data_IF_826331969520
#
_entry.id   IF_826331969520
#
_cell.length_a   1.000
_cell.length_b   1.000
_cell.length_c   1.000
_cell.angle_alpha   90.00
_cell.angle_beta   90.00
_cell.angle_gamma   90.00
#
_symmetry.space_group_name_H-M   'P 1'
#
loop_
_entity.id
_entity.type
_entity.pdbx_description
1 polymer ?
#
# COMPACT_ATOMS: atom_id res chain seq x y z
N UNK A 1 19.76 13.41 -6.33
CA UNK A 1 18.93 14.78 -5.64
C UNK A 1 17.57 13.25 -6.27
N UNK A 2 17.00 12.25 -5.63
CA UNK A 2 15.94 11.59 -6.34
C UNK A 2 14.54 12.36 -5.93
N UNK A 3 14.23 13.57 -5.77
CA UNK A 3 13.09 14.12 -6.50
C UNK A 3 13.25 14.53 -7.67
N UNK A 4 14.23 14.40 -8.57
CA UNK A 4 14.11 14.91 -9.80
C UNK A 4 14.21 13.40 -10.84
N UNK A 5 14.63 12.60 -10.17
CA UNK A 5 14.05 11.12 -10.52
C UNK A 5 12.72 10.39 -10.32
N UNK A 6 12.07 11.11 -9.63
CA UNK A 6 10.66 10.84 -9.44
C UNK A 6 9.46 12.20 -9.36
N UNK A 7 9.73 12.70 -10.38
CA UNK A 7 9.05 14.16 -10.36
C UNK A 7 7.50 13.99 -10.76
N UNK A 8 7.93 12.68 -11.43
CA UNK A 8 6.43 12.06 -12.56
C UNK A 8 5.39 11.45 -11.20
N UNK A 9 6.05 11.10 -10.09
CA UNK A 9 4.93 10.76 -9.02
C UNK A 9 4.69 11.42 -8.09
N UNK A 10 6.31 12.38 -7.49
CA UNK A 10 6.20 13.19 -7.13
C UNK A 10 5.29 14.76 -7.19
N UNK A 11 5.39 15.32 -8.19
CA UNK A 11 4.25 16.08 -8.71
C UNK A 11 3.68 15.45 -9.62
N UNK A 12 3.78 14.87 -10.21
CA UNK A 12 2.91 14.30 -11.30
C UNK A 12 2.02 13.69 -11.10
N UNK A 13 1.19 12.97 -11.85
CA UNK A 13 -0.04 12.11 -11.37
C UNK A 13 0.28 10.33 -11.63
N UNK A 14 1.58 10.27 -11.28
CA UNK A 14 1.99 8.65 -11.30
C UNK A 14 2.07 8.49 -10.06
N UNK A 15 2.21 7.30 -9.87
CA UNK A 15 2.36 6.61 -8.29
C UNK A 15 3.43 5.52 -8.46
N UNK A 16 4.05 5.39 -7.55
CA UNK A 16 4.93 4.50 -7.68
C UNK A 16 4.42 3.16 -7.05
N UNK A 17 3.23 2.70 -6.36
CA UNK A 17 2.14 1.92 -5.86
C UNK A 17 1.76 0.97 -7.51
N UNK A 18 2.23 -0.60 -7.18
CA UNK A 18 2.53 -0.82 -8.22
C UNK A 18 0.80 -1.22 -8.71
N UNK A 19 0.07 -0.71 -8.75
CA UNK A 19 -1.61 -0.22 -8.59
C UNK A 19 -2.05 -2.01 -9.99
N UNK A 20 -1.23 -1.39 -11.20
CA UNK A 20 -1.55 -2.36 -11.81
C UNK A 20 -1.46 -4.21 -11.49
N UNK A 21 -0.72 -4.20 -10.72
CA UNK A 21 -0.63 -5.56 -10.16
C UNK A 21 -2.02 -6.29 -9.90
N UNK A 22 -2.98 -4.81 -9.47
CA UNK A 22 -4.25 -5.50 -9.31
C UNK A 22 -5.40 -6.15 -10.00
N UNK A 23 -4.62 -6.09 -11.17
CA UNK A 23 -5.46 -6.50 -12.68
C UNK A 23 -5.64 -7.67 -12.60
N UNK A 24 -4.65 -8.46 -11.63
CA UNK A 24 -4.18 -9.93 -11.95
C UNK A 24 -5.08 -10.79 -10.85
N UNK A 25 -6.09 -10.04 -9.72
CA UNK A 25 -6.94 -10.21 -9.03
C UNK A 25 -8.54 -10.00 -9.28
N UNK A 26 -9.37 -10.56 -9.55
CA UNK A 26 -10.86 -10.66 -9.18
C UNK A 26 -11.40 -9.56 -8.07
N UNK A 27 -12.41 -9.27 -8.09
CA UNK A 27 -12.90 -8.43 -9.18
C UNK A 27 -12.28 -7.60 -11.04
N UNK A 28 -10.87 -6.61 -10.09
CA UNK A 28 -10.56 -5.66 -11.04
C UNK A 28 -10.11 -6.36 -12.14
N UNK A 29 -9.80 -7.92 -12.50
CA UNK A 29 -9.34 -8.56 -13.49
C UNK A 29 -10.43 -8.61 -14.49
N UNK A 30 -11.59 -9.14 -13.73
CA UNK A 30 -12.63 -8.83 -15.15
C UNK A 30 -12.88 -6.98 -15.68
N UNK A 31 -12.52 -6.59 -15.00
CA UNK A 31 -12.49 -4.74 -15.91
C UNK A 31 -11.16 -4.18 -16.40
N UNK A 32 -10.33 -5.25 -16.14
CA UNK A 32 -9.39 -4.69 -17.15
C UNK A 32 -8.59 -3.95 -18.46
N UNK A 33 -9.99 -4.78 -19.57
CA UNK A 33 -10.09 -3.85 -20.69
C UNK A 33 -10.68 -2.59 -20.25
N UNK A 34 -11.22 -2.30 -19.33
CA UNK A 34 -12.14 -0.59 -19.12
C UNK A 34 -11.03 0.03 -18.74
N UNK A 35 -9.54 -0.38 -18.29
CA UNK A 35 -8.89 0.57 -17.81
C UNK A 35 -7.13 0.37 -18.63
N UNK A 36 -7.88 -0.40 -19.78
CA UNK A 36 -6.14 -0.52 -20.71
C UNK A 36 -5.35 -1.47 -20.34
N UNK A 37 -5.61 -2.05 -19.38
CA UNK A 37 -4.47 -2.80 -18.72
C UNK A 37 -4.75 -4.68 -19.42
N UNK A 38 -3.69 -4.99 -20.08
CA UNK A 38 -3.64 -6.16 -20.27
C UNK A 38 -2.82 -7.07 -19.42
N UNK A 39 -1.43 -6.42 -19.10
CA UNK A 39 -0.67 -7.39 -17.87
C UNK A 39 0.08 -6.35 -17.44
N UNK A 40 0.26 -6.31 -15.88
CA UNK A 40 1.13 -5.45 -15.20
C UNK A 40 2.53 -5.58 -15.37
N UNK A 41 3.07 -4.64 -15.34
CA UNK A 41 4.19 -4.02 -15.59
C UNK A 41 5.34 -4.86 -14.70
N UNK A 42 5.09 -5.01 -13.30
CA UNK A 42 6.02 -6.28 -12.81
C UNK A 42 5.28 -7.18 -11.63
N UNK A 43 4.64 -7.98 -11.60
CA UNK A 43 3.97 -9.31 -11.28
C UNK A 43 5.11 -9.56 -9.77
N UNK A 44 6.08 -9.57 -10.02
CA UNK A 44 6.95 -9.46 -8.25
C UNK A 44 6.94 -8.25 -7.25
N UNK A 45 6.50 -7.25 -7.58
CA UNK A 45 5.90 -6.40 -6.85
C UNK A 45 4.73 -5.84 -6.37
N UNK A 46 3.73 -7.49 -6.21
CA UNK A 46 2.26 -7.71 -5.81
C UNK A 46 2.55 -7.45 -4.26
N UNK A 47 3.38 -7.81 -3.58
CA UNK A 47 3.59 -7.38 -2.00
C UNK A 47 3.59 -6.37 -1.24
N UNK A 48 3.92 -5.38 -2.51
CA UNK A 48 3.95 -3.91 -1.69
C UNK A 48 2.90 -3.35 -2.08
N UNK A 49 1.50 -3.84 -2.77
CA UNK A 49 0.07 -3.42 -3.03
C UNK A 49 -0.75 -4.39 -1.78
N UNK A 50 -0.51 -6.08 -1.84
CA UNK A 50 -1.29 -6.65 -1.37
C UNK A 50 -0.98 -6.45 0.14
N UNK A 51 0.36 -6.69 0.48
CA UNK A 51 0.20 -6.76 1.85
C UNK A 51 1.12 -5.21 2.35
N UNK A 52 1.73 -4.82 1.91
CA UNK A 52 2.61 -3.65 2.68
C UNK A 52 1.35 -1.99 2.53
N UNK A 53 0.62 -2.07 1.45
CA UNK A 53 -0.20 -0.61 1.06
C UNK A 53 -1.46 -0.97 1.99
N UNK A 54 -1.66 -2.45 2.21
CA UNK A 54 -2.62 -3.03 3.23
C UNK A 54 -2.58 -2.86 4.78
N UNK A 55 -1.54 -3.19 4.96
CA UNK A 55 -0.92 -2.89 6.36
C UNK A 55 -1.16 -1.27 6.49
N UNK A 56 -0.29 -0.47 5.80
CA UNK A 56 0.19 0.88 5.61
C UNK A 56 -1.55 1.45 6.07
N UNK A 57 -2.45 1.08 5.20
CA UNK A 57 -3.64 1.58 5.42
C UNK A 57 -4.36 0.96 7.01
N UNK A 58 -4.10 0.45 6.99
CA UNK A 58 -5.00 -0.22 8.67
C UNK A 58 -4.15 0.87 9.44
N UNK A 59 -2.65 0.94 9.63
CA UNK A 59 -2.34 2.07 10.22
C UNK A 59 -2.62 3.06 10.49
N UNK A 60 -2.60 3.72 9.48
CA UNK A 60 -3.28 4.95 8.97
C UNK A 60 -4.87 5.40 9.91
N UNK A 61 -5.66 4.07 9.57
CA UNK A 61 -7.49 4.18 10.28
C UNK A 61 -6.97 4.20 11.40
N UNK A 62 -6.41 2.99 12.31
CA UNK A 62 -6.03 2.92 13.42
C UNK A 62 -6.13 3.75 14.31
N UNK A 63 -5.01 4.51 13.48
CA UNK A 63 -4.11 5.88 14.27
C UNK A 63 -5.22 7.32 13.74
N UNK A 64 -6.07 7.48 12.79
CA UNK A 64 -7.11 8.02 12.89
C UNK A 64 -8.41 7.75 13.73
N UNK A 65 -8.22 6.79 14.02
CA UNK A 65 -9.39 6.24 15.06
C UNK A 65 -8.70 6.81 16.56
N UNK A 66 -7.42 6.86 16.79
CA UNK A 66 -6.72 7.15 18.04
C UNK A 66 -6.32 5.70 18.63
N UNK A 67 -6.70 4.83 18.12
CA UNK A 67 -6.22 3.49 18.65
C UNK A 67 -4.77 3.09 18.41
N UNK A 68 -4.05 2.23 19.24
CA UNK A 68 -2.50 1.42 18.78
C UNK A 68 -3.35 0.21 17.82
N UNK A 69 -2.85 -0.32 16.69
CA UNK A 69 -3.37 -1.21 16.39
C UNK A 69 -1.94 -2.36 16.88
N UNK A 70 -2.48 -2.65 17.70
CA UNK A 70 -1.82 -3.79 18.29
C UNK A 70 -2.42 -5.61 17.73
N UNK A 71 -3.66 -5.66 17.38
CA UNK A 71 -4.23 -6.40 16.58
C UNK A 71 -4.98 -6.22 15.70
N UNK A 72 -4.91 -6.83 14.53
CA UNK A 72 -5.60 -7.23 13.19
C UNK A 72 -7.15 -8.18 13.05
N UNK A 73 -8.19 -7.33 13.10
CA UNK A 73 -8.89 -8.36 13.41
C UNK A 73 -9.35 -9.46 11.65
N UNK A 74 -8.72 -8.32 10.51
CA UNK A 74 -8.93 -9.06 9.25
C UNK A 74 -8.21 -10.43 9.50
N UNK A 75 -7.33 -10.78 9.94
CA UNK A 75 -6.73 -11.72 9.41
C UNK A 75 -6.61 -12.91 10.63
N UNK A 76 -7.06 -14.32 10.16
CA UNK A 76 -7.87 -15.51 10.57
C UNK A 76 -8.48 -15.42 12.21
N UNK A 77 -9.61 -14.30 12.13
CA UNK A 77 -10.41 -13.83 13.08
C UNK A 77 -9.96 -13.52 14.07
N UNK A 78 -8.20 -12.82 13.89
CA UNK A 78 -7.49 -12.24 14.88
C UNK A 78 -6.25 -12.28 14.98
N UNK A 79 -5.00 -11.89 14.40
CA UNK A 79 -3.40 -11.61 14.49
C UNK A 79 -3.19 -10.76 15.36
N UNK A 80 -1.51 -10.90 15.96
CA UNK A 80 -0.85 -9.58 17.08
C UNK A 80 -0.69 -9.10 15.23
N UNK A 81 -0.93 -8.11 14.90
CA UNK A 81 -0.30 -6.99 14.42
C UNK A 81 0.72 -6.41 14.33
N UNK A 82 1.57 -5.29 15.60
CA UNK A 82 2.58 -4.56 16.02
C UNK A 82 3.51 -5.23 16.69
N UNK A 83 3.11 -7.05 16.63
CA UNK A 83 4.37 -7.78 17.33
C UNK A 83 4.54 -8.36 16.14
N UNK A 84 4.01 -8.39 15.00
CA UNK A 84 4.85 -9.51 14.26
C UNK A 84 5.42 -8.72 13.36
N UNK A 85 6.04 -7.64 13.50
CA UNK A 85 6.97 -6.21 13.13
C UNK A 85 7.24 -6.45 11.21
N UNK A 86 7.05 -7.18 10.35
CA UNK A 86 6.76 -7.23 9.30
C UNK A 86 6.35 -5.95 8.16
N UNK A 87 4.98 -5.44 8.97
CA UNK A 87 4.80 -3.97 8.61
C UNK A 87 5.13 -2.82 9.35
N UNK A 88 6.42 -3.03 9.65
CA UNK A 88 7.53 -1.44 9.54
C UNK A 88 6.59 -0.33 10.39
N UNK A 89 5.73 -0.66 11.51
CA UNK A 89 4.52 0.25 11.56
C UNK A 89 5.56 1.57 12.76
N UNK A 90 6.67 0.81 13.66
CA UNK A 90 7.32 1.83 14.42
C UNK A 90 8.79 2.19 14.04
N UNK A 91 9.12 1.59 12.28
CA UNK A 91 10.37 2.35 11.89
C UNK A 91 10.07 4.01 11.95
N UNK A 92 11.02 4.24 12.12
CA UNK A 92 11.53 5.95 12.10
C UNK A 92 10.62 6.71 10.81
N UNK A 93 11.02 6.02 9.41
CA UNK A 93 10.69 6.74 8.07
C UNK A 93 9.32 6.68 7.77
N UNK A 94 9.22 5.61 8.52
CA UNK A 94 7.26 4.86 7.87
C UNK A 94 6.38 6.35 8.41
N UNK A 95 6.73 7.19 8.68
CA UNK A 95 6.06 8.57 9.39
C UNK A 95 5.56 9.44 8.03
N UNK A 96 6.50 9.30 6.84
CA UNK A 96 6.00 9.97 5.70
C UNK A 96 4.92 9.36 5.63
N UNK A 97 4.61 7.95 5.27
CA UNK A 97 3.35 7.38 4.91
C UNK A 97 1.93 7.69 6.35
N UNK A 98 2.03 8.19 6.76
CA UNK A 98 0.97 8.56 7.84
C UNK A 98 0.93 10.02 7.20
N UNK A 99 1.63 11.04 7.36
CA UNK A 99 1.53 12.46 6.55
C UNK A 99 0.93 12.30 5.54
N UNK A 100 1.72 11.74 4.54
CA UNK A 100 1.13 11.76 3.11
C UNK A 100 0.19 10.79 2.72
N UNK A 101 -1.00 11.20 1.65
CA UNK A 101 -1.32 9.74 0.76
C UNK A 101 -0.76 9.08 0.52
N UNK A 102 -1.07 7.68 0.83
CA UNK A 102 -0.34 6.44 0.59
C UNK A 102 -0.08 6.00 -1.05
N UNK A 103 -0.80 6.95 -1.83
CA UNK A 103 -0.85 6.91 -3.36
C UNK A 103 0.54 7.80 -3.85
N UNK A 104 0.85 8.42 -3.26
CA UNK A 104 1.62 9.41 -3.50
C UNK A 104 3.04 9.69 -2.74
N UNK A 105 3.03 8.72 -1.45
CA UNK A 105 4.15 8.71 -0.47
C UNK A 105 5.55 7.45 -0.87
#
# INVERSE_FOLDING_TARGET
MPLGLFWSVTVGGRTLVPADNLFNFEPWRSAADQFGVTRPHNELLSDLLLENYACKRFIVESLRHKEIPLWNPYLFAGAPFLAAGQHSALYPFSIVFYILPLSRA
#
